data_IF_977477294885
#
_entry.id   IF_977477294885
#
_cell.length_a   1.000
_cell.length_b   1.000
_cell.length_c   1.000
_cell.angle_alpha   90.00
_cell.angle_beta   90.00
_cell.angle_gamma   90.00
#
_symmetry.space_group_name_H-M   'P 1'
#
loop_
_entity.id
_entity.type
_entity.pdbx_description
1 polymer ?
#
# COMPACT_ATOMS: atom_id res chain seq x y z
N UNK A 1 27.24 -4.56 0.68
CA UNK A 1 26.31 -4.73 -0.80
C UNK A 1 24.31 -4.94 -0.30
N UNK A 2 23.81 -3.89 -0.38
CA UNK A 2 22.80 -3.28 0.00
C UNK A 2 21.51 -3.45 -1.17
N UNK A 3 20.75 -4.73 -0.55
CA UNK A 3 19.70 -4.67 -2.02
C UNK A 3 18.88 -3.92 -1.38
N UNK A 4 18.35 -2.79 -1.91
CA UNK A 4 17.36 -1.77 -2.00
C UNK A 4 16.20 -2.52 -2.01
N UNK A 5 15.35 -3.24 -1.06
CA UNK A 5 14.40 -3.88 -1.03
C UNK A 5 13.28 -3.08 -1.53
N UNK A 6 12.72 -2.91 -3.07
CA UNK A 6 11.56 -2.36 -2.92
C UNK A 6 10.11 -3.03 -3.21
N UNK A 7 9.53 -2.77 -2.28
CA UNK A 7 8.07 -3.70 -2.42
C UNK A 7 6.98 -2.64 -2.87
N UNK A 8 6.90 -3.17 -4.23
CA UNK A 8 5.91 -2.46 -4.88
C UNK A 8 4.38 -3.28 -4.74
N UNK A 9 3.17 -2.72 -4.00
CA UNK A 9 2.11 -3.66 -3.80
C UNK A 9 1.02 -2.58 -4.61
N UNK A 10 0.16 -3.05 -5.42
CA UNK A 10 -0.97 -2.58 -5.98
C UNK A 10 -2.15 -3.11 -5.19
N UNK A 11 -3.11 -2.18 -4.97
CA UNK A 11 -4.72 -2.47 -4.26
C UNK A 11 -5.94 -1.88 -4.99
N UNK A 12 -7.02 -2.16 -4.90
CA UNK A 12 -8.25 -1.53 -4.98
C UNK A 12 -8.90 -1.45 -3.76
N UNK A 13 -8.56 0.32 -3.54
CA UNK A 13 -9.56 1.09 -2.22
C UNK A 13 -11.20 1.47 -2.82
N UNK A 14 -12.25 0.72 -1.79
CA UNK A 14 -13.32 1.42 -2.38
C UNK A 14 -13.47 2.97 -1.76
N UNK A 15 -13.60 3.89 -2.56
CA UNK A 15 -13.52 5.75 -2.31
C UNK A 15 -15.08 5.83 -1.23
N UNK A 16 -15.86 4.57 -1.39
CA UNK A 16 -17.66 5.20 -1.05
C UNK A 16 -17.24 5.15 1.00
N UNK A 17 -17.51 6.15 1.09
CA UNK A 17 -17.39 6.65 2.40
C UNK A 17 -16.29 6.85 3.19
N UNK A 18 -15.02 6.35 2.84
CA UNK A 18 -13.25 6.80 3.03
C UNK A 18 -12.91 8.39 2.44
N UNK A 19 -12.46 9.22 3.24
CA UNK A 19 -11.59 10.57 2.83
C UNK A 19 -10.17 10.04 2.18
N UNK A 20 -9.67 10.78 1.44
CA UNK A 20 -8.30 10.28 0.63
C UNK A 20 -7.40 9.71 1.48
N UNK A 21 -7.22 10.35 2.94
CA UNK A 21 -5.94 9.94 3.79
C UNK A 21 -6.63 8.37 4.61
N UNK A 22 -8.22 8.25 4.64
CA UNK A 22 -8.03 7.26 5.10
C UNK A 22 -8.13 5.73 4.45
N UNK A 23 -8.40 6.02 2.62
CA UNK A 23 -8.12 5.46 1.88
C UNK A 23 -6.39 4.84 1.55
N UNK A 24 -5.86 5.54 1.86
CA UNK A 24 -4.57 5.72 1.96
C UNK A 24 -3.63 4.93 2.76
N UNK A 25 -4.18 4.92 4.07
CA UNK A 25 -4.25 4.35 5.39
C UNK A 25 -4.32 2.69 5.56
N UNK A 26 -5.49 2.68 4.64
CA UNK A 26 -5.87 1.40 4.21
C UNK A 26 -4.90 0.70 3.57
N UNK A 27 -5.08 1.43 2.60
CA UNK A 27 -4.04 0.90 1.49
C UNK A 27 -3.14 0.25 2.32
N UNK A 28 -2.23 1.18 2.50
CA UNK A 28 -0.92 1.11 3.71
C UNK A 28 -1.05 -0.02 4.64
N UNK A 29 -2.41 -0.31 5.50
CA UNK A 29 -2.42 -1.67 6.10
C UNK A 29 -2.51 -2.56 5.51
N UNK A 30 -3.11 -2.71 4.32
CA UNK A 30 -3.23 -4.03 3.69
C UNK A 30 -1.64 -4.41 3.03
N UNK A 31 -0.95 -3.66 2.99
CA UNK A 31 0.56 -3.55 2.33
C UNK A 31 0.98 -4.27 3.62
N UNK A 32 1.00 -4.10 4.71
CA UNK A 32 1.58 -4.89 6.29
C UNK A 32 1.53 -6.02 6.13
N UNK A 33 -0.44 -6.15 5.83
CA UNK A 33 -0.81 -7.61 6.03
C UNK A 33 0.01 -8.52 5.15
N UNK A 34 0.13 -8.14 3.96
CA UNK A 34 0.69 -9.22 3.15
C UNK A 34 2.51 -9.46 3.24
N UNK A 35 3.27 -8.53 4.49
CA UNK A 35 4.54 -8.70 4.72
C UNK A 35 4.28 -9.67 5.78
N UNK A 36 3.23 -9.78 6.72
CA UNK A 36 2.22 -11.06 8.21
C UNK A 36 2.35 -9.86 9.41
N UNK A 37 2.17 -8.67 9.09
CA UNK A 37 1.60 -7.54 10.43
C UNK A 37 0.50 -7.37 10.62
N UNK A 38 -0.08 -6.97 11.31
CA UNK A 38 -1.28 -6.55 11.28
C UNK A 38 -2.01 -5.44 11.36
N UNK A 39 -0.77 -4.21 10.85
CA UNK A 39 -0.74 -2.79 10.80
C UNK A 39 0.33 -2.35 9.90
N UNK A 40 -0.02 -0.95 9.33
CA UNK A 40 1.37 -0.60 9.00
C UNK A 40 1.91 0.08 10.05
N UNK A 41 1.34 0.24 10.85
CA UNK A 41 2.14 1.13 12.37
C UNK A 41 2.99 0.03 12.86
N UNK A 42 2.93 -1.46 13.08
CA UNK A 42 3.31 -2.45 13.67
C UNK A 42 4.57 -2.82 12.85
N UNK A 43 4.38 -3.32 11.45
CA UNK A 43 5.21 -3.06 10.25
C UNK A 43 6.62 -1.86 10.46
N UNK A 44 5.89 -0.43 10.39
CA UNK A 44 6.61 0.21 10.50
C UNK A 44 7.89 -0.05 11.53
N UNK A 45 7.58 0.26 13.17
CA UNK A 45 8.25 -0.39 14.44
C UNK A 45 9.20 -1.40 13.83
N UNK A 46 8.51 -2.56 13.13
CA UNK A 46 9.79 -3.57 12.82
C UNK A 46 10.96 -3.16 12.18
N UNK A 47 10.38 -2.51 11.37
CA UNK A 47 11.74 -1.75 10.38
C UNK A 47 12.42 -0.81 10.93
N UNK A 48 11.60 0.43 11.92
CA UNK A 48 12.74 1.35 12.48
C UNK A 48 13.44 0.18 14.22
N UNK A 49 13.47 -0.58 14.51
CA UNK A 49 14.32 -2.28 14.91
C UNK A 49 15.03 -1.82 14.85
N UNK A 50 15.23 -2.43 13.54
CA UNK A 50 16.20 -2.78 12.16
C UNK A 50 17.53 -2.16 11.91
N UNK A 51 17.05 -0.47 12.38
CA UNK A 51 17.61 0.24 11.80
C UNK A 51 17.20 0.52 10.48
N UNK A 52 15.99 0.52 9.94
CA UNK A 52 15.70 0.50 8.47
C UNK A 52 15.04 1.85 8.19
N UNK A 53 15.58 2.87 7.50
CA UNK A 53 14.83 4.18 6.80
C UNK A 53 13.71 3.58 5.70
N UNK A 54 12.12 4.59 6.36
CA UNK A 54 11.29 3.55 5.74
C UNK A 54 11.04 5.11 4.74
N UNK A 55 11.00 5.03 3.15
CA UNK A 55 10.61 6.10 2.40
C UNK A 55 9.30 5.47 1.35
N UNK A 56 8.48 6.39 1.12
CA UNK A 56 7.70 5.31 0.07
C UNK A 56 6.39 6.49 -0.28
N UNK A 57 5.64 6.05 -1.23
CA UNK A 57 4.25 6.41 -2.12
C UNK A 57 3.21 6.22 -1.95
N UNK A 58 2.30 6.78 -1.86
CA UNK A 58 0.82 6.21 -2.16
C UNK A 58 -0.04 6.60 -3.42
N UNK A 59 0.14 6.02 -4.18
CA UNK A 59 -0.39 6.80 -5.51
C UNK A 59 -2.02 6.42 -6.04
N UNK A 60 -2.93 7.08 -6.41
CA UNK A 60 -3.86 6.76 -6.46
C UNK A 60 -3.87 6.57 -8.02
N UNK A 61 -4.56 5.37 -8.71
CA UNK A 61 -4.19 4.97 -10.18
C UNK A 61 -5.56 4.62 -10.65
N UNK A 62 -6.07 5.36 -11.73
CA UNK A 62 -7.07 5.44 -12.40
C UNK A 62 -7.63 4.30 -13.11
N UNK A 63 -6.07 3.34 -13.65
CA UNK A 63 -5.79 2.85 -14.66
C UNK A 63 -6.26 1.38 -14.49
N UNK A 64 -6.66 0.97 -13.09
CA UNK A 64 -7.04 -0.75 -12.84
C UNK A 64 -7.99 -0.71 -13.73
N UNK A 65 -7.67 -2.03 -14.47
CA UNK A 65 -8.75 -2.69 -15.12
C UNK A 65 -9.05 -3.92 -14.28
N UNK A 66 -10.58 -3.30 -13.58
CA UNK A 66 -11.26 -4.47 -13.17
C UNK A 66 -11.89 -5.54 -14.10
N UNK A 67 -11.23 -6.25 -13.95
CA UNK A 67 -12.05 -8.06 -14.27
C UNK A 67 -13.32 -8.04 -14.21
N UNK A 68 -14.29 -7.38 -14.63
CA UNK A 68 -15.52 -7.37 -14.32
C UNK A 68 -16.26 -8.92 -14.73
N UNK A 69 -16.53 -9.74 -13.67
CA UNK A 69 -17.27 -10.94 -14.37
C UNK A 69 -18.38 -9.96 -14.01
N UNK A 70 -19.17 -9.86 -15.14
CA UNK A 70 -20.20 -8.51 -15.15
C UNK A 70 -22.19 -9.26 -14.84
N UNK A 71 -21.84 -9.40 -13.91
CA UNK A 71 -23.02 -10.54 -13.58
C UNK A 71 -23.22 -9.70 -11.77
N UNK A 72 -24.22 -8.80 -11.49
CA UNK A 72 -25.22 -9.05 -11.02
C UNK A 72 -24.93 -7.32 -9.44
N UNK A 73 -24.05 -5.97 -10.51
CA UNK A 73 -24.07 -4.92 -9.36
C UNK A 73 -24.85 -3.50 -10.15
N UNK A 74 -26.13 -3.10 -10.65
CA UNK A 74 -26.84 -2.49 -10.83
C UNK A 74 -26.53 -0.77 -9.74
N UNK A 75 -25.24 -0.47 -10.51
CA UNK A 75 -25.52 1.50 -10.22
C UNK A 75 -24.93 2.29 -9.31
N UNK A 76 -24.37 1.38 -8.08
CA UNK A 76 -23.65 2.18 -7.24
C UNK A 76 -22.14 2.10 -6.95
N UNK A 77 -21.66 1.28 -7.40
CA UNK A 77 -20.04 0.64 -7.01
C UNK A 77 -18.90 0.93 -7.68
N UNK A 78 -19.47 1.60 -8.73
CA UNK A 78 -17.89 1.96 -10.01
C UNK A 78 -17.98 3.33 -9.52
N UNK A 79 -16.67 3.22 -7.98
CA UNK A 79 -15.98 4.51 -7.52
C UNK A 79 -14.80 3.61 -7.02
N UNK A 80 -14.57 2.58 -7.26
CA UNK A 80 -13.16 2.06 -6.47
C UNK A 80 -11.77 2.22 -7.24
N UNK A 81 -11.60 2.87 -6.55
CA UNK A 81 -10.51 3.35 -7.17
C UNK A 81 -8.99 2.53 -6.71
N UNK A 82 -7.96 1.93 -7.53
CA UNK A 82 -6.80 1.56 -7.41
C UNK A 82 -5.79 2.41 -6.47
N UNK A 83 -4.88 1.97 -5.22
CA UNK A 83 -4.34 2.82 -4.96
C UNK A 83 -3.17 1.91 -5.10
N UNK A 84 -1.66 2.20 -5.75
CA UNK A 84 -0.30 1.90 -5.82
C UNK A 84 0.51 1.88 -4.61
N UNK A 85 1.06 1.41 -3.80
CA UNK A 85 1.71 1.78 -2.36
C UNK A 85 3.23 1.28 -2.96
N UNK A 86 4.07 1.95 -3.17
CA UNK A 86 5.49 1.86 -3.29
C UNK A 86 6.22 2.20 -2.29
N UNK A 87 6.65 0.97 -1.68
CA UNK A 87 7.84 1.02 -0.36
C UNK A 87 9.49 1.16 -0.69
N UNK A 88 10.08 1.89 -0.30
CA UNK A 88 11.56 1.60 -0.09
C UNK A 88 12.12 1.73 0.94
N UNK A 89 12.95 0.54 1.39
CA UNK A 89 13.70 0.00 2.61
C UNK A 89 14.95 0.21 2.17
N UNK A 90 15.83 1.38 3.44
CA UNK A 90 17.51 1.39 3.41
C UNK A 90 17.54 1.14 4.65
N UNK A 91 19.20 0.53 4.94
CA UNK A 91 19.65 0.03 6.00
C UNK A 91 20.57 1.56 6.66
N UNK A 92 20.85 2.22 7.43
CA UNK A 92 21.46 3.52 8.17
C UNK A 92 22.56 3.32 7.98
N UNK A 93 23.18 1.71 7.99
CA UNK A 93 24.47 1.55 7.92
C UNK A 93 25.58 1.77 6.75
N UNK A 94 24.60 1.86 5.77
CA UNK A 94 25.06 2.22 4.13
C UNK A 94 25.86 3.70 4.01
N UNK A 95 25.99 4.26 5.05
CA UNK A 95 26.98 5.62 4.86
C UNK A 95 28.16 5.27 5.93
N UNK A 96 29.01 4.75 5.03
CA UNK A 96 31.00 4.66 5.23
C UNK A 96 31.43 5.29 3.57
#
# INVERSE_FOLDING_TARGET
MGENARSTIILSVPHIGLSKNSARGFALDQFARQQGYESFAEWSVYCFDQALQISGEVRENDSIDVVSDERDLSGLLSKTFGYEVVVRLRRTDDNN
#
